data_IF_108283659960
#
_entry.id   IF_108283659960
#
_cell.length_a   1.000
_cell.length_b   1.000
_cell.length_c   1.000
_cell.angle_alpha   90.00
_cell.angle_beta   90.00
_cell.angle_gamma   90.00
#
_symmetry.space_group_name_H-M   'P 1'
#
loop_
_entity.id
_entity.type
_entity.pdbx_description
1 polymer ?
#
# COMPACT_ATOMS: atom_id res chain seq x y z
N UNK A 1 66.10 -19.36 61.77
CA UNK A 1 65.48 -18.21 62.05
C UNK A 1 65.51 -16.81 61.16
N UNK A 2 64.27 -16.90 60.41
CA UNK A 2 64.28 -15.31 59.68
C UNK A 2 65.15 -15.05 58.38
N UNK A 3 64.95 -14.44 57.39
CA UNK A 3 63.48 -14.36 56.73
C UNK A 3 63.29 -13.47 55.46
N UNK A 4 63.15 -14.02 54.54
CA UNK A 4 63.42 -13.12 52.94
C UNK A 4 64.38 -12.41 51.81
N UNK A 5 64.19 -12.06 51.15
CA UNK A 5 63.39 -11.81 49.98
C UNK A 5 63.90 -12.39 48.11
N UNK A 6 63.29 -13.06 47.91
CA UNK A 6 62.73 -12.89 46.12
C UNK A 6 64.02 -12.24 45.41
N UNK A 7 64.08 -12.65 44.13
CA UNK A 7 64.69 -12.17 43.18
C UNK A 7 63.93 -13.02 41.80
N UNK A 8 63.19 -11.73 41.75
CA UNK A 8 62.01 -11.48 39.95
C UNK A 8 62.76 -12.30 38.53
N UNK A 9 62.03 -13.26 37.98
CA UNK A 9 61.65 -13.17 36.35
C UNK A 9 61.05 -14.21 36.12
N UNK A 10 60.20 -14.25 35.47
CA UNK A 10 58.97 -13.93 34.71
C UNK A 10 57.95 -14.12 34.21
N UNK A 11 57.15 -13.49 34.16
CA UNK A 11 55.56 -13.95 34.52
C UNK A 11 55.43 -13.95 32.67
N UNK A 12 55.01 -14.93 31.86
CA UNK A 12 55.11 -14.57 30.29
C UNK A 12 53.45 -14.59 30.69
N UNK A 13 52.87 -13.40 30.15
CA UNK A 13 51.24 -12.85 29.80
C UNK A 13 50.91 -13.49 28.89
N UNK A 14 50.56 -14.35 28.46
CA UNK A 14 49.57 -14.67 27.26
C UNK A 14 48.60 -13.99 27.23
N UNK A 15 47.97 -13.17 25.95
CA UNK A 15 47.64 -12.39 25.72
C UNK A 15 46.72 -13.04 25.07
N UNK A 16 45.58 -13.81 25.35
CA UNK A 16 44.37 -13.80 24.57
C UNK A 16 43.12 -12.90 23.66
N UNK A 17 44.17 -12.17 22.51
CA UNK A 17 43.19 -11.71 21.12
C UNK A 17 41.84 -12.18 21.08
N UNK A 18 40.62 -12.06 21.78
CA UNK A 18 39.14 -12.13 21.34
C UNK A 18 39.39 -11.13 20.03
N UNK A 19 39.52 -12.32 18.91
CA UNK A 19 39.01 -11.57 17.68
C UNK A 19 38.10 -11.91 17.43
N UNK A 20 37.23 -10.46 17.32
CA UNK A 20 35.48 -10.50 16.80
C UNK A 20 35.00 -10.91 15.58
N UNK A 21 34.62 -12.01 15.57
CA UNK A 21 34.23 -12.46 14.27
C UNK A 21 33.26 -11.71 13.95
N UNK A 22 33.25 -10.94 12.93
CA UNK A 22 31.74 -10.40 12.41
C UNK A 22 30.88 -11.01 11.97
N UNK A 23 29.88 -10.63 12.41
CA UNK A 23 28.46 -11.87 12.78
C UNK A 23 28.10 -10.92 11.27
N UNK A 24 28.37 -12.04 10.03
CA UNK A 24 28.06 -12.05 8.41
C UNK A 24 26.44 -13.40 8.53
N UNK A 25 25.57 -11.88 9.35
CA UNK A 25 24.25 -13.14 9.54
C UNK A 25 23.19 -12.15 9.22
N UNK A 26 23.78 -10.58 8.72
CA UNK A 26 22.52 -9.40 8.09
C UNK A 26 22.76 -9.18 6.68
N UNK A 27 22.71 -10.51 5.84
CA UNK A 27 22.16 -10.07 4.55
C UNK A 27 21.20 -11.36 3.82
N UNK A 28 20.04 -11.16 4.83
CA UNK A 28 18.75 -11.22 3.84
C UNK A 28 18.63 -10.79 2.78
N UNK A 29 18.35 -11.60 1.92
CA UNK A 29 17.99 -11.04 0.23
C UNK A 29 16.77 -10.00 0.32
N UNK A 30 16.95 -9.07 0.28
CA UNK A 30 15.81 -8.20 0.55
C UNK A 30 14.48 -8.71 -0.62
N UNK A 31 14.76 -9.53 -1.48
CA UNK A 31 14.22 -9.98 -2.66
C UNK A 31 12.75 -11.00 -2.16
N UNK A 32 13.45 -11.91 -0.86
CA UNK A 32 12.32 -12.98 -0.25
C UNK A 32 11.35 -12.76 0.36
N UNK A 33 10.39 -12.85 0.31
CA UNK A 33 8.83 -12.49 0.73
C UNK A 33 9.27 -12.84 2.19
N UNK A 34 8.72 -12.60 3.05
CA UNK A 34 8.34 -12.98 4.14
C UNK A 34 7.43 -13.87 4.69
N UNK A 35 7.61 -14.98 5.00
CA UNK A 35 6.77 -15.60 5.60
C UNK A 35 6.39 -16.03 6.62
N UNK A 36 5.10 -16.44 6.76
CA UNK A 36 4.75 -17.05 8.13
C UNK A 36 5.59 -17.81 8.51
N UNK A 37 5.20 -18.53 10.14
CA UNK A 37 5.68 -19.85 10.57
C UNK A 37 5.62 -21.03 9.96
N UNK A 38 4.39 -21.18 9.43
CA UNK A 38 3.77 -22.15 8.51
C UNK A 38 3.94 -22.05 6.32
N UNK A 39 4.54 -21.25 6.82
CA UNK A 39 5.47 -20.88 5.04
C UNK A 39 4.44 -20.04 4.26
N UNK A 40 3.31 -19.57 4.91
CA UNK A 40 2.67 -18.72 3.70
C UNK A 40 3.14 -17.49 3.76
N UNK A 41 2.80 -16.27 2.12
CA UNK A 41 2.96 -14.98 2.34
C UNK A 41 3.20 -14.52 3.57
N UNK A 42 3.60 -13.68 4.03
CA UNK A 42 3.25 -12.54 5.21
C UNK A 42 3.17 -11.26 4.17
N UNK A 43 1.47 -10.99 4.81
CA UNK A 43 1.08 -9.90 4.32
C UNK A 43 1.14 -8.93 5.44
N UNK A 44 1.94 -8.90 6.83
CA UNK A 44 1.50 -7.81 7.74
C UNK A 44 2.17 -6.54 7.03
N UNK A 45 1.95 -5.69 7.31
CA UNK A 45 2.28 -4.13 7.09
C UNK A 45 0.91 -3.31 7.26
N UNK A 46 1.19 -2.01 7.25
CA UNK A 46 0.60 -0.57 7.23
C UNK A 46 0.26 -0.55 5.44
N UNK A 47 -1.26 -1.20 5.50
CA UNK A 47 -1.74 -0.48 3.94
C UNK A 47 -2.96 0.92 4.21
N UNK A 48 -2.45 1.28 2.76
CA UNK A 48 -2.81 2.60 2.65
C UNK A 48 -3.40 3.13 1.26
N UNK A 49 -4.72 3.48 1.34
CA UNK A 49 -5.16 4.02 0.07
C UNK A 49 -4.87 5.46 -0.96
N UNK A 50 -3.75 5.72 0.28
CA UNK A 50 -3.36 7.54 -0.09
C UNK A 50 -2.76 7.66 -1.57
N UNK A 51 -3.30 7.43 -2.68
CA UNK A 51 -2.78 7.63 -3.96
C UNK A 51 -3.56 7.86 -4.84
N UNK A 52 -3.06 8.83 -5.80
CA UNK A 52 -3.86 9.03 -6.96
C UNK A 52 -3.56 8.14 -8.10
N UNK A 53 -3.20 7.22 -7.69
CA UNK A 53 -2.67 6.16 -8.95
C UNK A 53 -3.51 4.80 -9.14
N UNK A 54 -4.76 4.42 -10.15
CA UNK A 54 -5.58 4.08 -10.11
C UNK A 54 -5.36 3.06 -10.13
N UNK A 55 -6.16 2.20 -9.64
CA UNK A 55 -5.96 0.37 -9.10
C UNK A 55 -5.79 -0.24 -10.75
N UNK A 56 -6.68 -0.09 -11.83
CA UNK A 56 -6.50 -0.30 -13.05
C UNK A 56 -5.94 0.59 -14.05
N UNK A 57 -5.01 0.00 -14.89
CA UNK A 57 -4.80 1.41 -15.99
C UNK A 57 -6.16 2.03 -16.95
N UNK A 58 -6.02 3.40 -17.01
CA UNK A 58 -6.95 3.83 -17.78
C UNK A 58 -6.68 3.31 -19.09
N UNK A 59 -7.57 3.72 -19.59
CA UNK A 59 -7.24 3.51 -21.34
C UNK A 59 -6.29 4.56 -22.27
N UNK A 60 -6.24 5.99 -22.08
CA UNK A 60 -5.30 6.97 -21.82
C UNK A 60 -4.05 6.81 -21.88
N UNK A 61 -3.60 5.48 -20.87
CA UNK A 61 -1.92 5.01 -20.40
C UNK A 61 -2.01 4.05 -21.51
N UNK A 62 -2.88 3.36 -22.20
CA UNK A 62 -2.89 1.62 -22.14
C UNK A 62 -0.99 1.96 -23.14
N UNK A 63 -0.39 0.69 -22.67
CA UNK A 63 0.99 0.91 -22.89
C UNK A 63 1.86 1.61 -22.08
N UNK A 64 1.35 2.62 -21.54
CA UNK A 64 2.41 3.49 -20.75
C UNK A 64 2.38 3.23 -19.20
N UNK A 65 2.98 2.40 -18.85
CA UNK A 65 3.43 1.62 -17.15
C UNK A 65 3.04 3.40 -16.45
N UNK A 66 4.61 3.76 -16.64
CA UNK A 66 5.22 5.13 -15.59
C UNK A 66 4.52 6.33 -17.04
N UNK A 67 4.67 7.34 -16.39
CA UNK A 67 4.62 8.63 -16.49
C UNK A 67 5.96 9.69 -16.31
N UNK A 68 6.14 10.27 -17.57
CA UNK A 68 7.14 11.05 -16.96
C UNK A 68 6.92 12.08 -15.74
N UNK A 69 8.32 12.47 -15.16
CA UNK A 69 7.92 13.22 -14.15
C UNK A 69 7.50 14.56 -14.16
N UNK A 70 7.51 15.65 -15.24
CA UNK A 70 6.77 16.53 -15.79
C UNK A 70 5.12 15.86 -16.02
N UNK A 71 5.31 15.10 -17.26
CA UNK A 71 3.29 14.52 -16.92
C UNK A 71 2.76 13.80 -15.68
N UNK A 72 3.57 13.31 -15.02
CA UNK A 72 3.30 12.77 -13.45
C UNK A 72 3.04 14.22 -12.67
N UNK A 73 3.41 15.47 -12.96
CA UNK A 73 3.29 16.32 -12.11
C UNK A 73 2.01 17.63 -12.45
N UNK A 74 1.71 17.48 -13.98
CA UNK A 74 1.08 18.45 -14.49
C UNK A 74 -0.44 16.92 -13.82
N UNK A 75 -0.40 15.76 -14.15
CA UNK A 75 -1.39 14.60 -14.15
C UNK A 75 -1.90 14.90 -12.57
N UNK A 76 -0.90 15.31 -11.42
CA UNK A 76 -1.38 14.96 -9.87
C UNK A 76 -1.87 16.10 -9.65
N UNK A 77 -1.52 17.69 -10.08
CA UNK A 77 -1.95 19.22 -10.01
C UNK A 77 -3.15 19.01 -10.68
N UNK A 78 -3.76 18.34 -11.70
CA UNK A 78 -5.20 18.35 -12.02
C UNK A 78 -6.11 16.99 -11.10
N UNK A 79 -5.43 15.98 -11.27
CA UNK A 79 -6.34 15.11 -10.15
C UNK A 79 -6.20 15.81 -8.64
N UNK A 80 -5.78 16.56 -8.40
CA UNK A 80 -5.73 17.59 -7.27
C UNK A 80 -7.03 18.35 -7.47
N UNK A 81 -7.32 19.07 -8.32
CA UNK A 81 -8.23 20.01 -8.74
C UNK A 81 -9.65 19.16 -9.04
N UNK A 82 -9.39 18.21 -9.43
CA UNK A 82 -10.24 17.86 -9.93
C UNK A 82 -11.39 16.75 -8.94
N UNK A 83 -10.40 16.34 -7.90
CA UNK A 83 -11.33 15.70 -6.79
C UNK A 83 -11.11 16.48 -5.84
N UNK A 84 -10.99 17.72 -5.47
CA UNK A 84 -11.34 18.63 -4.54
C UNK A 84 -12.64 19.24 -4.68
N UNK A 85 -13.30 18.98 -3.32
CA UNK A 85 -14.60 18.98 -3.34
C UNK A 85 -14.81 20.41 -2.97
N UNK A 86 -13.72 21.09 -2.23
CA UNK A 86 -14.18 22.41 -1.96
C UNK A 86 -14.47 23.18 -3.57
N UNK A 87 -13.99 22.85 -4.43
CA UNK A 87 -14.07 23.47 -5.95
C UNK A 87 -15.37 23.47 -6.22
N UNK A 88 -16.48 22.66 -5.59
CA UNK A 88 -17.61 22.11 -5.93
C UNK A 88 -18.64 23.46 -5.93
N UNK A 89 -19.26 23.67 -7.34
CA UNK A 89 -20.37 25.11 -7.07
C UNK A 89 -21.62 24.63 -6.69
N UNK A 90 -21.93 24.69 -5.58
CA UNK A 90 -23.16 24.74 -4.74
C UNK A 90 -24.84 25.15 -5.94
N UNK A 91 -24.70 25.98 -6.69
CA UNK A 91 -26.03 26.29 -7.63
C UNK A 91 -25.84 25.27 -8.60
N UNK A 92 -25.24 24.52 -9.25
CA UNK A 92 -24.50 23.65 -10.28
C UNK A 92 -24.83 22.05 -9.51
N UNK A 93 -24.96 22.00 -8.22
CA UNK A 93 -24.68 20.33 -8.00
C UNK A 93 -23.05 19.96 -8.41
N UNK A 94 -23.00 18.69 -7.71
CA UNK A 94 -22.16 17.97 -8.30
C UNK A 94 -23.09 16.47 -8.48
N UNK A 95 -21.78 15.51 -9.16
CA UNK A 95 -22.04 14.33 -9.06
C UNK A 95 -23.25 13.62 -8.54
N UNK A 96 -23.23 13.19 -7.33
CA UNK A 96 -24.52 12.90 -6.40
C UNK A 96 -25.26 14.14 -5.41
N UNK A 97 -24.91 15.29 -5.91
CA UNK A 97 -25.07 16.28 -4.62
C UNK A 97 -26.19 17.25 -5.54
N UNK A 98 -27.41 17.02 -5.66
CA UNK A 98 -28.00 18.17 -6.40
C UNK A 98 -27.84 19.70 -6.11
N UNK A 99 -28.21 20.72 -7.15
CA UNK A 99 -28.22 22.02 -7.00
C UNK A 99 -28.89 22.71 -5.44
N UNK A 100 -28.20 23.92 -5.43
CA UNK A 100 -29.28 24.46 -4.03
C UNK A 100 -30.63 24.82 -4.78
N UNK A 101 -30.84 25.32 -5.50
CA UNK A 101 -32.09 25.31 -6.13
C UNK A 101 -33.36 24.30 -5.70
N UNK A 102 -32.78 23.16 -5.22
CA UNK A 102 -33.02 21.74 -5.74
C UNK A 102 -33.17 21.50 -4.02
N UNK A 103 -33.12 22.00 -3.29
CA UNK A 103 -32.76 21.86 -1.54
C UNK A 103 -31.25 21.25 -1.72
N UNK A 104 -30.55 20.83 -2.78
CA UNK A 104 -29.22 20.20 -2.67
C UNK A 104 -28.24 20.78 -1.75
N UNK A 105 -27.44 19.64 -0.80
CA UNK A 105 -26.39 20.19 0.05
C UNK A 105 -25.23 19.38 -0.57
N UNK A 106 -24.01 19.71 -0.80
CA UNK A 106 -22.68 19.52 -1.06
C UNK A 106 -21.71 18.42 -0.31
N UNK A 107 -21.40 17.91 -0.79
CA UNK A 107 -20.10 16.56 0.34
C UNK A 107 -19.72 17.47 1.24
N UNK A 108 -19.08 17.08 2.12
CA UNK A 108 -18.10 17.67 2.91
C UNK A 108 -16.73 18.23 2.22
N UNK A 109 -15.91 18.72 2.87
CA UNK A 109 -15.02 19.52 2.29
C UNK A 109 -13.34 18.91 2.14
N UNK A 110 -12.98 18.42 1.55
CA UNK A 110 -12.48 17.57 0.59
C UNK A 110 -10.59 17.06 2.10
N UNK A 111 -10.67 18.54 3.02
CA UNK A 111 -9.67 17.92 4.42
C UNK A 111 -10.57 16.69 5.33
N UNK A 112 -11.51 16.23 4.73
CA UNK A 112 -11.76 14.84 5.60
C UNK A 112 -11.73 13.64 4.56
N UNK A 113 -11.20 13.60 3.25
CA UNK A 113 -11.20 12.80 2.58
C UNK A 113 -9.41 12.67 2.47
N UNK A 114 -9.44 11.08 2.79
CA UNK A 114 -8.08 10.12 2.72
C UNK A 114 -7.70 9.64 1.08
N UNK A 115 -7.38 10.24 0.05
CA UNK A 115 -7.72 10.07 -1.32
C UNK A 115 -5.95 10.12 -1.65
N UNK A 116 -5.11 10.63 -1.28
CA UNK A 116 -4.03 10.61 -1.96
C UNK A 116 -4.04 11.93 -2.86
N UNK A 117 -2.60 12.15 -3.05
CA UNK A 117 -2.43 13.68 -3.70
C UNK A 117 -1.59 13.38 -4.43
N UNK A 118 -1.28 12.23 -4.96
CA UNK A 118 0.31 11.96 -5.43
C UNK A 118 0.37 10.51 -5.66
N UNK A 119 0.68 10.37 -7.51
CA UNK A 119 0.98 9.10 -7.84
C UNK A 119 1.71 8.29 -6.66
N UNK A 120 1.95 6.91 -6.71
CA UNK A 120 2.89 6.34 -6.40
C UNK A 120 4.43 6.66 -6.77
N UNK A 121 5.46 6.61 -6.13
CA UNK A 121 7.09 6.89 -6.04
C UNK A 121 7.72 6.85 -7.13
N UNK A 122 7.17 5.83 -7.90
CA UNK A 122 7.43 5.51 -9.44
C UNK A 122 6.71 5.44 -10.29
N UNK A 123 5.87 6.79 -10.03
CA UNK A 123 4.85 7.23 -11.12
C UNK A 123 3.92 6.37 -12.18
N UNK A 124 3.85 5.34 -11.79
CA UNK A 124 2.96 4.18 -12.55
C UNK A 124 1.60 4.60 -12.56
N UNK A 125 1.18 4.29 -13.73
CA UNK A 125 -0.18 4.50 -14.50
C UNK A 125 -1.48 3.38 -13.64
N UNK A 126 -1.21 2.43 -12.88
CA UNK A 126 -1.82 1.60 -12.51
C UNK A 126 -1.15 1.17 -11.17
N UNK A 127 -1.82 0.33 -10.15
CA UNK A 127 -1.68 -0.96 -9.17
C UNK A 127 -1.57 -1.81 -9.49
N UNK A 128 -2.21 -1.98 -10.65
CA UNK A 128 -1.88 -3.76 -11.31
C UNK A 128 -1.13 -3.81 -11.95
N UNK A 129 0.37 -4.62 -11.67
CA UNK A 129 1.24 -4.42 -12.63
C UNK A 129 1.75 -5.75 -13.55
N UNK A 130 1.00 -7.16 -13.07
CA UNK A 130 0.78 -8.13 -13.65
C UNK A 130 -0.93 -8.73 -13.88
N UNK A 131 -1.52 -8.17 -15.09
CA UNK A 131 -1.22 -8.20 -16.38
C UNK A 131 -0.24 -7.41 -16.72
N UNK A 132 0.63 -7.23 -17.38
CA UNK A 132 1.23 -5.87 -17.74
C UNK A 132 0.47 -4.71 -18.67
N UNK A 133 -1.28 -5.28 -18.94
CA UNK A 133 -1.85 -4.40 -19.53
C UNK A 133 -2.23 -3.36 -18.40
N UNK A 134 -1.86 -4.20 -17.02
CA UNK A 134 -2.15 -3.08 -15.76
C UNK A 134 -4.14 -3.09 -15.12
N UNK A 135 -4.63 -4.45 -16.01
CA UNK A 135 -6.19 -4.30 -15.88
C UNK A 135 -6.64 -5.73 -15.03
N UNK A 136 -7.35 -5.85 -14.62
CA UNK A 136 -8.11 -7.22 -13.61
C UNK A 136 -8.37 -7.75 -15.10
N UNK A 137 -7.41 -9.45 -14.59
CA UNK A 137 -8.06 -9.94 -15.98
C UNK A 137 -10.03 -10.39 -15.62
N UNK A 138 -10.21 -10.71 -16.42
CA UNK A 138 -11.46 -10.82 -17.23
C UNK A 138 -12.02 -12.35 -16.07
N UNK A 139 -13.17 -11.83 -15.68
CA UNK A 139 -13.31 -13.02 -14.61
C UNK A 139 -13.89 -14.19 -15.41
N UNK A 140 -13.86 -15.34 -15.03
CA UNK A 140 -14.33 -16.85 -15.38
C UNK A 140 -15.60 -16.72 -15.36
N UNK A 141 -16.18 -17.19 -15.87
CA UNK A 141 -17.90 -17.83 -16.11
C UNK A 141 -18.08 -18.36 -14.75
N UNK A 142 -17.51 -19.41 -14.08
CA UNK A 142 -17.75 -20.15 -12.68
C UNK A 142 -17.79 -18.93 -11.69
N UNK A 143 -16.68 -18.01 -11.67
CA UNK A 143 -16.74 -16.95 -10.58
C UNK A 143 -18.06 -15.82 -11.28
N UNK A 144 -18.17 -15.60 -12.11
CA UNK A 144 -19.88 -15.08 -12.47
C UNK A 144 -20.47 -15.59 -11.99
N UNK A 145 -21.06 -16.79 -11.65
CA UNK A 145 -22.04 -17.73 -11.45
C UNK A 145 -21.67 -17.79 -9.85
N UNK A 146 -21.06 -17.61 -9.27
CA UNK A 146 -20.56 -18.49 -7.65
C UNK A 146 -20.98 -16.74 -7.09
N UNK A 147 -20.56 -15.21 -7.86
CA UNK A 147 -20.97 -14.18 -7.42
C UNK A 147 -22.31 -13.93 -7.42
N UNK A 148 -23.12 -14.18 -7.96
CA UNK A 148 -24.23 -14.41 -8.54
C UNK A 148 -25.59 -14.86 -7.61
N UNK A 149 -24.96 -16.16 -7.54
CA UNK A 149 -25.64 -16.75 -6.13
C UNK A 149 -25.29 -16.21 -4.95
N UNK A 150 -24.26 -15.82 -4.25
CA UNK A 150 -23.78 -14.92 -3.30
C UNK A 150 -24.24 -13.90 -3.33
N UNK A 151 -24.57 -13.17 -4.40
CA UNK A 151 -25.59 -11.84 -3.85
C UNK A 151 -27.24 -12.14 -3.64
N UNK A 152 -27.58 -13.18 -4.54
CA UNK A 152 -29.21 -13.91 -4.56
C UNK A 152 -29.48 -14.49 -3.03
N UNK A 153 -28.26 -14.78 -2.51
CA UNK A 153 -28.26 -15.43 -1.16
C UNK A 153 -27.98 -14.58 0.11
N UNK A 154 -26.98 -13.59 -0.42
CA UNK A 154 -27.02 -12.58 0.98
C UNK A 154 -28.16 -11.37 0.67
N UNK A 155 -29.12 -11.82 -0.22
CA UNK A 155 -30.44 -10.58 -0.49
C UNK A 155 -31.57 -11.64 -0.15
N UNK A 156 -31.43 -13.09 0.00
CA UNK A 156 -32.39 -13.50 0.40
C UNK A 156 -32.28 -13.64 2.00
N UNK A 157 -31.49 -13.77 2.70
CA UNK A 157 -31.25 -14.12 3.94
C UNK A 157 -30.43 -12.53 4.59
N UNK A 158 -30.61 -11.74 4.51
CA UNK A 158 -29.81 -10.29 4.46
C UNK A 158 -30.29 -9.80 5.88
N UNK A 159 -31.39 -10.25 6.54
CA UNK A 159 -31.62 -10.10 8.03
C UNK A 159 -32.33 -11.15 8.68
N UNK A 160 -31.77 -12.61 8.47
CA UNK A 160 -32.01 -13.62 8.69
C UNK A 160 -30.78 -14.30 10.22
N UNK A 161 -30.20 -13.73 10.10
CA UNK A 161 -29.00 -13.64 11.39
C UNK A 161 -28.14 -12.04 11.63
N UNK A 162 -27.52 -12.25 12.78
CA UNK A 162 -26.71 -10.92 13.52
C UNK A 162 -25.62 -10.73 12.69
N UNK A 163 -24.78 -12.40 11.83
CA UNK A 163 -24.09 -12.32 10.88
C UNK A 163 -24.30 -11.82 9.33
N UNK A 164 -25.19 -11.25 9.19
CA UNK A 164 -26.02 -10.99 7.62
C UNK A 164 -26.29 -9.58 7.67
N UNK A 165 -26.56 -9.00 8.54
CA UNK A 165 -27.33 -7.87 8.88
C UNK A 165 -25.95 -6.36 8.39
#
# INVERSE_FOLDING_TARGET
>A
MLKHAVGLSGAVALALTLTSSPALAQSGDRTMPMRTPDGQPDVSGIFTFRTLTPMERPREFEGQEQLSLEDAASFEAAERTRRNRDLFDPEKGALFYAPRSEGGVLSYNEFWYERGVELTSDKRTSLIVDPPDGRRPPRTEASRIGARERAADRRAHMYDSYENR
#
